data_IF_931656001454
#
_entry.id   IF_931656001454
#
_cell.length_a   1.000
_cell.length_b   1.000
_cell.length_c   1.000
_cell.angle_alpha   90.00
_cell.angle_beta   90.00
_cell.angle_gamma   90.00
#
_symmetry.space_group_name_H-M   'P 1'
#
loop_
_entity.id
_entity.type
_entity.pdbx_description
1 polymer ?
#
# COMPACT_ATOMS: atom_id res chain seq x y z
N UNK A 1 -20.65 57.74 -20.30
CA UNK A 1 -18.79 57.87 -20.06
C UNK A 1 -18.92 56.32 -20.23
N UNK A 2 -18.16 55.62 -21.10
CA UNK A 2 -17.36 54.42 -21.17
C UNK A 2 -18.03 53.54 -20.93
N UNK A 3 -18.71 52.10 -21.82
CA UNK A 3 -17.55 51.57 -23.42
C UNK A 3 -16.76 51.13 -23.05
N UNK A 4 -17.25 49.40 -22.82
CA UNK A 4 -16.49 48.38 -22.81
C UNK A 4 -17.52 47.62 -23.55
N UNK A 5 -17.34 47.36 -24.63
CA UNK A 5 -16.56 46.72 -25.93
C UNK A 5 -17.21 45.10 -25.43
N UNK A 6 -18.20 44.19 -25.80
CA UNK A 6 -17.95 42.73 -26.00
C UNK A 6 -17.76 42.69 -27.52
N UNK A 7 -17.04 41.88 -28.00
CA UNK A 7 -16.52 41.20 -29.29
C UNK A 7 -15.07 40.34 -28.79
N UNK A 8 -14.75 39.12 -28.93
CA UNK A 8 -15.28 38.29 -30.43
C UNK A 8 -15.32 36.89 -29.86
N UNK A 9 -16.35 35.93 -30.61
CA UNK A 9 -16.67 35.15 -31.47
C UNK A 9 -15.16 34.42 -32.04
N UNK A 10 -15.59 32.97 -31.52
CA UNK A 10 -15.39 31.79 -32.88
C UNK A 10 -16.37 30.39 -32.56
N UNK A 11 -17.20 30.37 -33.17
CA UNK A 11 -17.80 28.45 -33.60
C UNK A 11 -16.57 27.71 -34.60
N UNK A 12 -16.97 26.69 -34.58
CA UNK A 12 -16.95 25.59 -35.09
C UNK A 12 -16.89 24.21 -34.19
N UNK A 13 -17.64 23.52 -34.21
CA UNK A 13 -18.99 22.94 -35.31
C UNK A 13 -18.14 21.48 -35.67
N UNK A 14 -18.92 19.85 -35.60
CA UNK A 14 -18.53 19.08 -36.16
C UNK A 14 -17.07 18.32 -35.99
N UNK A 15 -17.29 16.95 -35.45
CA UNK A 15 -17.07 15.89 -36.66
C UNK A 15 -17.26 14.11 -35.50
N UNK A 16 -18.70 13.91 -35.88
CA UNK A 16 -18.54 12.74 -35.83
C UNK A 16 -19.95 12.65 -37.32
N UNK A 17 -19.80 11.33 -38.11
CA UNK A 17 -19.58 10.18 -37.77
C UNK A 17 -18.47 9.17 -39.09
N UNK A 18 -18.09 8.32 -38.81
CA UNK A 18 -18.76 7.31 -40.57
C UNK A 18 -17.74 6.57 -40.87
N UNK A 19 -17.20 4.82 -39.97
CA UNK A 19 -17.26 4.04 -40.94
C UNK A 19 -15.68 3.31 -42.12
N UNK A 20 -15.26 2.35 -41.59
CA UNK A 20 -15.04 1.67 -42.68
C UNK A 20 -15.00 -0.05 -42.24
N UNK A 21 -16.12 -1.24 -41.86
CA UNK A 21 -16.02 -2.52 -41.89
C UNK A 21 -15.25 -2.76 -43.24
N UNK A 22 -14.15 -3.86 -43.09
CA UNK A 22 -14.55 -5.27 -43.85
C UNK A 22 -13.01 -6.10 -44.10
N UNK A 23 -12.70 -6.54 -43.35
CA UNK A 23 -12.48 -8.05 -44.25
C UNK A 23 -10.56 -7.84 -44.55
N UNK A 24 -10.40 -9.20 -43.61
CA UNK A 24 -9.21 -9.67 -43.79
C UNK A 24 -7.76 -9.06 -44.12
N UNK A 25 -6.27 -9.68 -43.22
CA UNK A 25 -6.37 -11.42 -43.41
C UNK A 25 -5.60 -11.82 -42.46
N UNK A 26 -5.50 -13.04 -41.76
CA UNK A 26 -4.43 -14.15 -41.39
C UNK A 26 -3.59 -14.15 -41.91
N UNK A 27 -2.72 -14.00 -40.74
CA UNK A 27 -0.93 -14.48 -41.82
C UNK A 27 -1.31 -15.87 -41.74
N UNK A 28 -1.73 -16.27 -42.36
CA UNK A 28 -1.34 -18.07 -43.35
C UNK A 28 0.25 -17.82 -43.22
N UNK A 29 0.42 -19.17 -42.98
CA UNK A 29 1.82 -20.01 -42.95
C UNK A 29 1.74 -20.34 -44.46
N UNK A 30 2.44 -19.66 -45.40
CA UNK A 30 2.78 -20.48 -46.67
C UNK A 30 4.46 -20.33 -46.84
N UNK A 31 5.25 -20.86 -46.39
CA UNK A 31 5.83 -22.07 -47.46
C UNK A 31 5.78 -21.12 -48.91
N UNK A 32 7.00 -20.74 -49.08
CA UNK A 32 7.52 -20.54 -50.26
C UNK A 32 8.85 -21.59 -50.15
N UNK A 33 8.40 -22.72 -50.45
CA UNK A 33 9.25 -24.06 -51.35
C UNK A 33 10.35 -22.95 -52.46
N UNK A 34 11.35 -22.54 -51.61
CA UNK A 34 12.43 -22.61 -53.10
C UNK A 34 13.30 -23.80 -53.06
N UNK A 35 12.81 -24.78 -54.26
CA UNK A 35 13.07 -25.40 -54.72
C UNK A 35 13.88 -25.18 -56.11
N UNK A 36 15.12 -24.82 -56.06
CA UNK A 36 16.06 -25.01 -56.99
C UNK A 36 15.66 -26.05 -58.31
N UNK A 37 16.01 -25.57 -59.47
CA UNK A 37 15.06 -26.10 -60.32
C UNK A 37 16.73 -27.26 -61.00
N UNK A 38 17.43 -27.85 -60.50
CA UNK A 38 18.61 -28.28 -61.23
C UNK A 38 18.56 -29.88 -60.07
N UNK A 39 18.56 -30.90 -60.22
CA UNK A 39 18.46 -31.88 -60.06
C UNK A 39 19.83 -32.29 -59.72
N UNK A 40 20.67 -32.66 -58.89
CA UNK A 40 21.93 -33.59 -58.32
C UNK A 40 22.12 -33.03 -57.32
N UNK A 41 22.06 -34.12 -56.14
CA UNK A 41 22.70 -34.97 -54.95
C UNK A 41 23.51 -34.51 -53.80
N UNK A 42 23.30 -34.11 -52.12
CA UNK A 42 23.69 -34.51 -51.78
C UNK A 42 23.45 -34.41 -49.99
N UNK A 43 22.51 -36.03 -49.65
CA UNK A 43 22.49 -36.25 -48.51
C UNK A 43 23.71 -35.94 -47.69
N UNK A 44 23.57 -34.46 -47.07
CA UNK A 44 25.00 -34.83 -46.10
C UNK A 44 24.66 -35.16 -44.90
N UNK A 45 25.10 -36.46 -44.49
CA UNK A 45 24.63 -37.44 -43.38
C UNK A 45 25.91 -36.50 -42.48
N UNK A 46 25.22 -36.22 -41.23
CA UNK A 46 25.78 -36.61 -39.57
C UNK A 46 26.75 -35.20 -39.75
N UNK A 47 26.28 -34.32 -38.98
CA UNK A 47 26.62 -33.21 -38.43
C UNK A 47 26.60 -32.97 -36.76
N UNK A 48 26.55 -34.70 -36.25
CA UNK A 48 26.33 -34.97 -35.00
C UNK A 48 27.49 -35.35 -33.97
N UNK A 49 28.77 -35.54 -35.03
CA UNK A 49 29.86 -36.52 -34.52
C UNK A 49 30.94 -35.37 -34.46
N UNK A 50 30.91 -35.08 -33.70
CA UNK A 50 31.94 -33.64 -32.80
C UNK A 50 32.11 -33.00 -31.28
N UNK A 51 31.53 -33.46 -30.23
CA UNK A 51 31.54 -33.50 -29.41
C UNK A 51 32.39 -33.96 -28.01
N UNK A 52 33.28 -34.33 -27.76
CA UNK A 52 33.87 -35.19 -26.88
C UNK A 52 32.78 -35.49 -26.07
N UNK A 53 32.75 -37.22 -25.63
CA UNK A 53 32.23 -37.62 -24.17
C UNK A 53 33.01 -36.80 -23.32
N UNK A 54 32.43 -35.73 -22.82
CA UNK A 54 32.01 -35.61 -21.32
C UNK A 54 31.11 -35.89 -20.90
N UNK A 55 30.69 -37.09 -20.38
CA UNK A 55 29.12 -37.46 -19.71
C UNK A 55 28.38 -36.36 -19.49
N UNK A 56 27.43 -36.58 -19.76
CA UNK A 56 26.34 -35.68 -19.62
C UNK A 56 25.46 -36.26 -18.47
N UNK A 57 25.57 -35.81 -17.04
CA UNK A 57 25.11 -36.67 -16.00
C UNK A 57 23.39 -36.90 -16.74
N UNK A 58 23.44 -37.80 -16.21
CA UNK A 58 21.77 -38.84 -16.44
C UNK A 58 20.80 -38.26 -15.84
N UNK A 59 19.55 -38.22 -16.18
CA UNK A 59 18.87 -37.19 -15.48
C UNK A 59 18.58 -37.91 -13.35
N UNK A 60 18.90 -39.54 -13.72
CA UNK A 60 19.23 -40.20 -12.46
C UNK A 60 19.78 -39.77 -11.34
N UNK A 61 21.35 -39.32 -12.47
CA UNK A 61 22.46 -38.87 -11.37
C UNK A 61 22.41 -37.28 -10.95
N UNK A 62 21.41 -36.58 -11.39
CA UNK A 62 20.71 -34.91 -10.98
C UNK A 62 19.67 -35.14 -10.66
N UNK A 63 18.83 -35.73 -10.08
CA UNK A 63 18.02 -36.25 -9.26
C UNK A 63 18.83 -37.18 -7.66
N UNK A 64 19.84 -37.66 -7.54
CA UNK A 64 20.42 -38.22 -6.80
C UNK A 64 21.07 -36.97 -5.96
N UNK A 65 22.09 -36.44 -7.08
CA UNK A 65 22.40 -35.17 -6.42
C UNK A 65 21.62 -34.38 -5.76
N UNK A 66 20.75 -33.98 -6.31
CA UNK A 66 19.51 -33.07 -5.73
C UNK A 66 18.76 -33.83 -4.19
N UNK A 67 19.16 -34.85 -4.02
CA UNK A 67 18.43 -35.67 -3.04
C UNK A 67 19.39 -35.67 -1.94
N UNK A 68 20.50 -35.68 -2.82
CA UNK A 68 21.50 -35.96 -1.48
C UNK A 68 21.91 -34.45 -0.88
N UNK A 69 21.89 -33.47 -1.92
CA UNK A 69 21.86 -31.97 -1.11
C UNK A 69 20.79 -31.86 -0.09
N UNK A 70 19.83 -32.09 -0.64
CA UNK A 70 18.54 -32.33 0.39
C UNK A 70 18.63 -32.87 2.01
N UNK A 71 18.96 -34.18 1.71
CA UNK A 71 19.60 -34.86 2.76
C UNK A 71 20.71 -34.23 3.64
N UNK A 72 21.91 -33.86 3.20
CA UNK A 72 22.55 -33.06 3.87
C UNK A 72 22.51 -31.96 4.64
N UNK A 73 21.01 -30.76 4.08
CA UNK A 73 20.62 -30.01 4.51
C UNK A 73 19.64 -29.93 5.73
N UNK A 74 18.65 -31.40 5.59
CA UNK A 74 17.98 -31.79 6.65
C UNK A 74 18.73 -32.28 7.65
N UNK A 75 19.19 -33.23 7.83
CA UNK A 75 20.63 -33.58 8.52
C UNK A 75 21.24 -32.43 9.40
N UNK A 76 21.31 -31.28 9.25
CA UNK A 76 21.96 -29.85 10.07
C UNK A 76 20.66 -29.33 10.33
N UNK A 77 19.45 -30.33 10.73
CA UNK A 77 18.11 -29.53 11.63
C UNK A 77 17.66 -30.57 11.91
N UNK A 78 18.21 -30.79 13.43
CA UNK A 78 17.07 -32.15 14.11
C UNK A 78 15.13 -31.51 14.18
N UNK A 79 14.57 -32.11 13.18
CA UNK A 79 13.31 -32.07 12.87
C UNK A 79 12.90 -33.57 14.51
N UNK A 80 12.25 -32.44 15.27
CA UNK A 80 11.33 -33.29 16.38
C UNK A 80 10.47 -34.44 15.58
N UNK A 81 10.11 -35.42 16.43
CA UNK A 81 8.92 -36.43 15.78
C UNK A 81 7.53 -35.87 15.86
N UNK A 82 7.05 -34.45 16.49
CA UNK A 82 6.47 -33.91 16.20
C UNK A 82 6.15 -33.06 15.13
N UNK A 83 7.41 -32.62 14.20
CA UNK A 83 7.70 -32.22 13.36
C UNK A 83 7.21 -32.89 11.81
N UNK A 84 7.36 -34.52 11.94
CA UNK A 84 7.20 -35.43 11.36
C UNK A 84 5.82 -35.94 10.97
N UNK A 85 4.91 -35.49 12.16
CA UNK A 85 3.55 -35.73 12.37
C UNK A 85 2.75 -34.97 12.13
N UNK A 86 3.16 -33.83 11.52
CA UNK A 86 2.97 -32.34 11.24
C UNK A 86 2.68 -32.36 9.60
N UNK A 87 3.50 -32.99 8.80
CA UNK A 87 3.38 -33.17 7.94
C UNK A 87 1.72 -33.87 7.01
N UNK A 88 1.63 -34.92 7.63
CA UNK A 88 -0.18 -35.79 7.14
C UNK A 88 -0.99 -34.94 8.01
N UNK A 89 -0.76 -34.04 8.95
CA UNK A 89 -1.83 -33.39 9.75
C UNK A 89 -2.47 -32.53 8.76
N UNK A 90 -3.85 -32.91 8.66
CA UNK A 90 -5.16 -31.79 8.03
C UNK A 90 -4.96 -30.21 8.49
N UNK A 91 -4.92 -29.31 7.45
CA UNK A 91 -5.02 -27.88 7.83
C UNK A 91 -5.89 -27.81 8.94
N UNK A 92 -6.85 -28.23 9.57
CA UNK A 92 -7.88 -28.13 10.40
C UNK A 92 -7.26 -28.57 11.63
N UNK A 93 -6.61 -29.61 11.89
CA UNK A 93 -5.84 -30.44 13.14
C UNK A 93 -4.84 -29.53 13.06
N UNK A 94 -3.88 -28.68 12.24
CA UNK A 94 -2.86 -27.92 12.28
C UNK A 94 -3.27 -26.10 12.93
N UNK A 95 -4.24 -26.14 12.58
CA UNK A 95 -5.31 -24.45 13.33
C UNK A 95 -5.03 -25.15 14.54
N UNK A 96 -5.60 -26.13 15.32
CA UNK A 96 -6.10 -26.72 16.46
C UNK A 96 -4.70 -26.78 17.71
N UNK A 97 -3.94 -26.83 16.74
CA UNK A 97 -2.39 -27.47 17.47
C UNK A 97 -2.26 -26.23 18.34
N UNK A 98 -2.17 -26.07 19.39
CA UNK A 98 -1.04 -25.03 20.13
C UNK A 98 0.29 -24.43 19.69
N UNK A 99 0.84 -23.42 19.65
CA UNK A 99 2.07 -23.05 18.73
C UNK A 99 2.32 -22.04 19.61
N UNK A 100 3.60 -22.22 20.39
CA UNK A 100 4.10 -21.08 21.49
C UNK A 100 3.89 -19.40 20.15
N UNK A 101 3.58 -18.17 21.03
CA UNK A 101 3.54 -17.31 20.42
C UNK A 101 4.97 -17.05 20.01
N UNK A 102 6.41 -17.68 20.71
CA UNK A 102 7.62 -16.74 20.55
C UNK A 102 7.73 -18.08 18.70
N UNK A 103 7.42 -19.15 18.57
CA UNK A 103 7.55 -20.01 17.50
C UNK A 103 6.48 -19.64 16.43
N UNK A 104 5.35 -18.93 16.30
CA UNK A 104 4.71 -18.81 15.70
C UNK A 104 5.50 -17.27 14.79
N UNK A 105 5.99 -16.88 15.95
CA UNK A 105 6.55 -15.10 15.48
C UNK A 105 7.85 -15.79 14.51
N UNK A 106 8.36 -16.51 14.54
CA UNK A 106 9.48 -17.53 13.77
C UNK A 106 8.90 -17.89 12.15
N UNK A 107 7.79 -18.45 12.22
CA UNK A 107 7.21 -19.21 11.19
C UNK A 107 6.76 -17.68 10.69
N UNK A 108 5.70 -16.71 11.25
CA UNK A 108 5.54 -15.61 10.32
C UNK A 108 6.82 -14.94 9.71
N UNK A 109 7.54 -14.70 10.30
CA UNK A 109 8.85 -14.23 9.88
C UNK A 109 9.38 -15.04 8.92
N UNK A 110 9.74 -16.38 8.79
CA UNK A 110 9.98 -17.21 7.39
C UNK A 110 9.49 -17.17 6.95
N UNK A 111 7.84 -17.57 6.63
CA UNK A 111 6.97 -16.88 5.29
C UNK A 111 7.49 -15.77 5.00
N UNK A 112 7.23 -14.66 5.56
CA UNK A 112 7.59 -13.29 5.03
C UNK A 112 9.01 -13.39 4.15
N UNK A 113 9.78 -13.78 4.83
CA UNK A 113 10.85 -14.05 4.04
C UNK A 113 11.01 -14.60 2.67
N UNK A 114 10.31 -15.61 3.05
CA UNK A 114 9.75 -16.56 1.82
C UNK A 114 9.55 -15.80 0.80
N UNK A 115 8.60 -15.39 0.60
CA UNK A 115 7.50 -14.29 -0.21
C UNK A 115 8.71 -13.69 -0.78
N UNK A 116 9.40 -12.81 0.12
CA UNK A 116 10.46 -11.44 -0.59
C UNK A 116 11.78 -12.34 -1.30
N UNK A 117 11.81 -13.86 -1.24
CA UNK A 117 12.67 -14.91 -1.86
C UNK A 117 12.30 -15.08 -3.26
N UNK A 118 11.17 -15.38 -3.41
CA UNK A 118 9.85 -15.70 -4.29
C UNK A 118 10.82 -15.43 -5.80
N UNK A 119 10.79 -14.16 -5.88
CA UNK A 119 10.92 -13.32 -7.04
C UNK A 119 12.46 -14.38 -7.02
N UNK A 120 13.37 -14.10 -6.29
CA UNK A 120 15.37 -14.25 -6.32
C UNK A 120 15.04 -15.93 -6.91
N UNK A 121 14.13 -16.75 -6.03
CA UNK A 121 13.52 -18.17 -6.60
C UNK A 121 13.79 -18.21 -8.17
N UNK A 122 12.72 -17.48 -8.71
CA UNK A 122 12.32 -17.38 -9.96
C UNK A 122 13.72 -17.25 -11.06
N UNK A 123 14.37 -16.37 -10.82
CA UNK A 123 15.58 -16.13 -11.94
C UNK A 123 16.47 -17.11 -11.57
N UNK A 124 16.47 -17.99 -10.39
CA UNK A 124 18.15 -19.03 -9.70
C UNK A 124 17.60 -20.09 -10.94
N UNK A 125 15.86 -20.50 -10.59
CA UNK A 125 15.37 -21.45 -11.32
C UNK A 125 15.74 -21.95 -12.71
N UNK A 126 15.12 -20.28 -13.33
CA UNK A 126 15.62 -19.87 -15.05
C UNK A 126 17.15 -20.35 -15.23
N UNK A 127 17.62 -19.80 -14.60
CA UNK A 127 19.13 -20.08 -14.13
C UNK A 127 19.88 -21.69 -14.39
N UNK A 128 19.29 -22.44 -13.49
CA UNK A 128 19.47 -23.63 -13.36
C UNK A 128 18.85 -24.61 -14.70
N UNK A 129 17.75 -23.78 -14.89
CA UNK A 129 16.97 -24.87 -16.58
C UNK A 129 17.92 -24.48 -17.54
N UNK A 130 18.69 -23.14 -17.38
CA UNK A 130 20.03 -22.60 -18.37
C UNK A 130 20.75 -23.76 -18.26
N UNK A 131 21.68 -23.92 -17.21
CA UNK A 131 22.76 -24.92 -17.66
C UNK A 131 22.34 -25.94 -17.36
N UNK A 132 21.12 -27.18 -16.91
CA UNK A 132 21.07 -28.56 -16.81
C UNK A 132 20.31 -28.68 -18.05
N UNK A 133 20.43 -28.25 -19.09
CA UNK A 133 19.34 -28.28 -20.21
C UNK A 133 19.89 -27.55 -21.37
N UNK A 134 19.12 -28.13 -22.77
CA UNK A 134 19.48 -27.64 -23.99
C UNK A 134 18.26 -26.66 -24.46
N UNK A 135 17.34 -26.51 -23.69
CA UNK A 135 16.09 -25.89 -24.12
C UNK A 135 16.14 -24.18 -24.54
N UNK A 136 15.75 -24.59 -25.74
CA UNK A 136 15.17 -23.08 -26.10
C UNK A 136 14.57 -21.87 -25.08
N UNK A 137 15.09 -20.46 -25.42
CA UNK A 137 14.06 -19.69 -24.40
C UNK A 137 12.75 -19.69 -24.17
N UNK A 138 12.08 -20.34 -25.31
CA UNK A 138 11.15 -20.44 -25.50
C UNK A 138 10.12 -21.25 -24.70
N UNK A 139 11.02 -22.58 -24.82
CA UNK A 139 10.85 -23.68 -23.75
C UNK A 139 10.69 -23.02 -22.00
N UNK A 140 12.27 -22.49 -22.12
CA UNK A 140 12.46 -22.32 -20.36
C UNK A 140 11.54 -21.17 -20.34
N UNK A 141 10.76 -20.23 -20.95
CA UNK A 141 10.11 -19.80 -20.40
C UNK A 141 8.34 -20.27 -20.03
N UNK A 142 8.54 -21.12 -21.02
CA UNK A 142 7.11 -21.61 -21.19
C UNK A 142 7.11 -22.68 -19.75
N UNK A 143 8.07 -23.16 -19.45
CA UNK A 143 8.13 -24.27 -17.78
C UNK A 143 7.83 -22.79 -17.14
N UNK A 144 8.10 -21.88 -16.79
CA UNK A 144 8.61 -20.72 -15.84
C UNK A 144 7.34 -20.33 -15.77
N UNK A 145 6.80 -19.74 -16.57
CA UNK A 145 5.33 -19.12 -16.84
C UNK A 145 4.36 -19.29 -15.61
N UNK A 146 3.83 -20.55 -15.64
CA UNK A 146 2.78 -20.87 -13.83
C UNK A 146 4.12 -20.85 -12.71
N UNK A 147 5.53 -20.54 -12.94
CA UNK A 147 5.83 -20.36 -11.01
C UNK A 147 6.07 -18.62 -11.40
N UNK A 148 5.92 -17.82 -11.98
CA UNK A 148 5.98 -16.66 -12.09
C UNK A 148 4.82 -15.83 -11.50
N UNK A 149 3.75 -16.87 -12.73
CA UNK A 149 2.19 -16.48 -11.94
C UNK A 149 1.51 -16.59 -11.04
N UNK A 150 2.43 -17.68 -10.38
CA UNK A 150 2.37 -17.86 -8.49
C UNK A 150 3.30 -17.30 -7.82
N UNK A 151 4.35 -16.72 -7.78
CA UNK A 151 5.11 -15.88 -7.26
C UNK A 151 4.44 -14.64 -7.60
N UNK A 152 3.75 -13.76 -8.53
CA UNK A 152 3.32 -12.57 -8.22
C UNK A 152 1.93 -12.63 -7.70
N UNK A 153 1.01 -13.78 -7.83
CA UNK A 153 -0.14 -13.51 -7.13
C UNK A 153 -0.07 -13.89 -5.28
N UNK A 154 1.23 -14.57 -5.19
CA UNK A 154 1.54 -14.68 -4.00
C UNK A 154 2.11 -13.37 -3.03
N UNK A 155 2.71 -12.73 -4.13
CA UNK A 155 3.22 -11.54 -3.71
C UNK A 155 2.28 -10.57 -3.24
N UNK A 156 1.41 -10.45 -4.46
CA UNK A 156 0.53 -9.68 -4.44
C UNK A 156 -0.89 -9.75 -3.31
N UNK A 157 -1.38 -10.85 -2.99
CA UNK A 157 -1.70 -11.30 -1.82
C UNK A 157 -1.45 -11.08 -0.35
N UNK A 158 0.12 -10.83 -0.36
CA UNK A 158 0.45 -10.53 0.66
C UNK A 158 0.99 -9.72 1.08
N UNK A 159 0.61 -8.60 0.02
CA UNK A 159 0.59 -7.34 0.31
C UNK A 159 -0.68 -6.48 0.23
N UNK A 160 -2.03 -7.02 -0.01
CA UNK A 160 -3.22 -7.08 -0.37
C UNK A 160 -3.49 -7.09 1.14
N UNK A 161 -3.20 -8.22 2.03
CA UNK A 161 -3.39 -9.11 3.25
C UNK A 161 -2.67 -7.17 4.59
N UNK A 162 -1.83 -6.45 4.19
CA UNK A 162 -0.84 -5.48 4.78
C UNK A 162 0.54 -5.93 5.21
N UNK A 163 1.01 -7.03 4.57
CA UNK A 163 2.11 -7.30 4.41
C UNK A 163 3.23 -7.67 5.84
N UNK A 164 4.19 -6.92 6.06
CA UNK A 164 4.83 -7.27 7.46
C UNK A 164 4.07 -6.91 7.91
N UNK A 165 2.88 -5.72 8.20
CA UNK A 165 2.21 -4.87 9.24
C UNK A 165 1.34 -5.76 9.60
N UNK A 166 0.90 -6.69 8.99
CA UNK A 166 -0.13 -7.52 9.06
C UNK A 166 0.48 -8.99 10.24
N UNK A 167 1.94 -9.14 10.11
CA UNK A 167 2.55 -10.04 11.07
C UNK A 167 2.34 -9.31 12.23
N UNK A 168 2.53 -7.70 12.68
CA UNK A 168 2.82 -7.11 13.72
C UNK A 168 1.38 -6.80 14.31
N UNK A 169 0.23 -6.68 13.37
CA UNK A 169 -1.13 -6.70 14.04
C UNK A 169 -1.55 -8.42 14.62
N UNK A 170 -1.20 -9.01 14.08
CA UNK A 170 -1.21 -10.74 14.13
C UNK A 170 -0.56 -10.94 15.46
N UNK A 171 0.24 -10.38 15.62
CA UNK A 171 1.46 -10.70 16.65
C UNK A 171 1.31 -10.11 18.28
N UNK A 172 0.28 -8.78 17.66
CA UNK A 172 -0.01 -8.00 18.81
C UNK A 172 -1.24 -8.56 19.01
N UNK A 173 -2.64 -8.91 18.79
CA UNK A 173 -3.70 -9.36 19.08
C UNK A 173 -2.82 -10.94 20.22
N UNK A 174 -2.09 -11.31 19.40
CA UNK A 174 -1.63 -13.13 20.21
C UNK A 174 -1.18 -12.71 21.41
N UNK A 175 -0.37 -11.46 21.74
CA UNK A 175 0.62 -11.08 23.04
C UNK A 175 -0.42 -10.49 23.83
N UNK A 176 -1.46 -9.93 23.65
CA UNK A 176 -2.37 -8.85 24.41
C UNK A 176 -3.32 -9.90 25.19
N UNK A 177 -3.66 -10.57 24.15
CA UNK A 177 -4.98 -11.97 24.53
C UNK A 177 -4.62 -13.16 25.05
N UNK A 178 -2.66 -13.40 25.11
CA UNK A 178 -2.19 -14.66 25.40
C UNK A 178 -2.83 -15.68 24.51
N UNK A 179 -3.21 -15.48 23.29
CA UNK A 179 -3.50 -16.75 22.35
C UNK A 179 -2.27 -17.54 21.88
N UNK A 180 -2.18 -18.96 21.94
CA UNK A 180 -1.54 -19.77 21.28
C UNK A 180 -2.14 -20.69 19.89
N UNK A 181 -3.42 -20.62 20.05
CA UNK A 181 -3.91 -21.30 19.12
C UNK A 181 -4.99 -20.57 17.92
N UNK A 182 -4.64 -20.94 16.63
CA UNK A 182 -5.40 -20.43 15.54
C UNK A 182 -6.60 -20.09 15.68
N UNK A 183 -7.79 -21.18 16.33
CA UNK A 183 -8.94 -21.06 16.44
C UNK A 183 -9.24 -19.95 17.06
N UNK A 184 -8.61 -19.65 18.24
CA UNK A 184 -9.07 -18.61 19.19
C UNK A 184 -8.65 -17.11 18.98
N UNK A 185 -7.13 -17.45 17.57
CA UNK A 185 -7.05 -16.15 17.19
C UNK A 185 -7.64 -15.42 15.82
N UNK A 186 -8.67 -16.56 15.03
CA UNK A 186 -9.68 -16.17 14.30
C UNK A 186 -10.31 -15.38 14.74
N UNK A 187 -10.93 -16.35 15.84
CA UNK A 187 -12.32 -15.70 16.68
C UNK A 187 -11.92 -14.14 17.15
N UNK A 188 -10.83 -13.99 17.75
CA UNK A 188 -10.26 -12.71 18.54
C UNK A 188 -9.85 -11.84 17.21
N UNK A 189 -9.42 -11.97 16.02
CA UNK A 189 -9.09 -11.04 15.19
C UNK A 189 -10.78 -10.13 14.57
N UNK A 190 -11.75 -11.74 14.44
CA UNK A 190 -13.00 -11.09 14.26
C UNK A 190 -14.08 -10.28 15.29
N UNK A 191 -13.81 -10.60 16.32
CA UNK A 191 -14.27 -9.53 17.10
C UNK A 191 -13.55 -7.99 17.24
N UNK A 192 -12.26 -8.30 16.72
CA UNK A 192 -11.71 -6.85 17.15
C UNK A 192 -11.99 -5.88 15.86
N UNK A 193 -11.85 -6.88 14.97
CA UNK A 193 -12.81 -6.18 13.37
C UNK A 193 -13.75 -5.46 13.82
N UNK A 194 -14.56 -6.05 14.59
CA UNK A 194 -16.12 -5.51 14.80
C UNK A 194 -15.95 -4.61 15.99
N UNK A 195 -15.07 -4.61 16.98
CA UNK A 195 -14.80 -3.83 17.97
C UNK A 195 -14.67 -2.15 17.67
N UNK A 196 -13.29 -2.65 16.52
CA UNK A 196 -12.68 -1.26 16.01
C UNK A 196 -13.98 -0.29 15.35
N UNK A 197 -14.91 -0.70 14.37
CA UNK A 197 -15.81 -0.56 13.72
C UNK A 197 -16.59 0.57 14.68
N UNK A 198 -17.10 -0.11 15.95
CA UNK A 198 -17.85 0.77 16.65
C UNK A 198 -17.23 1.98 17.55
N UNK A 199 -16.11 1.79 18.04
CA UNK A 199 -15.22 2.68 18.57
C UNK A 199 -15.23 3.78 17.65
N UNK A 200 -14.57 3.73 16.77
CA UNK A 200 -14.84 4.63 14.86
C UNK A 200 -15.96 5.14 15.03
N UNK A 201 -16.94 4.33 14.53
CA UNK A 201 -18.39 4.82 14.71
C UNK A 201 -18.65 6.00 15.76
N UNK A 202 -18.55 5.75 17.24
CA UNK A 202 -18.41 6.41 18.58
C UNK A 202 -17.33 7.48 18.55
N UNK A 203 -16.42 7.73 18.15
CA UNK A 203 -15.45 8.80 17.88
C UNK A 203 -16.36 9.53 16.63
N UNK A 204 -16.61 8.91 15.23
CA UNK A 204 -17.08 10.21 14.42
C UNK A 204 -18.17 10.72 14.93
N UNK A 205 -19.19 9.98 15.82
CA UNK A 205 -20.35 10.64 16.53
C UNK A 205 -19.43 12.33 17.51
N UNK A 206 -18.75 11.72 18.40
CA UNK A 206 -18.20 12.93 19.04
C UNK A 206 -17.47 13.50 18.88
N UNK A 207 -16.43 13.16 17.80
CA UNK A 207 -15.77 14.60 16.92
C UNK A 207 -16.93 15.61 16.08
N UNK A 208 -17.93 15.48 15.96
CA UNK A 208 -18.93 16.00 15.34
C UNK A 208 -20.31 16.78 16.09
N UNK A 209 -20.14 15.73 17.83
CA UNK A 209 -20.50 16.70 18.41
C UNK A 209 -19.39 17.73 18.71
N UNK A 210 -18.26 17.61 19.23
CA UNK A 210 -17.37 18.65 19.92
C UNK A 210 -17.34 19.37 19.02
N UNK A 211 -17.62 19.63 17.50
CA UNK A 211 -17.33 20.70 16.49
C UNK A 211 -18.60 21.67 16.37
N UNK A 212 -20.11 21.08 16.88
CA UNK A 212 -21.12 21.58 16.92
C UNK A 212 -20.76 22.42 18.80
N UNK A 213 -20.55 21.90 19.51
CA UNK A 213 -20.39 22.88 20.78
C UNK A 213 -19.43 23.64 20.58
N UNK A 214 -18.34 23.10 19.73
CA UNK A 214 -17.32 24.62 19.76
C UNK A 214 -17.87 26.36 18.76
N UNK A 215 -18.96 25.43 17.87
CA UNK A 215 -19.13 26.30 17.12
C UNK A 215 -20.20 27.18 17.79
N UNK A 216 -21.31 26.60 18.75
CA UNK A 216 -22.15 27.62 19.70
C UNK A 216 -21.22 28.53 20.73
N UNK A 217 -20.02 27.62 21.03
CA UNK A 217 -19.11 28.57 21.95
C UNK A 217 -18.72 29.67 21.51
N UNK A 218 -17.97 29.67 20.23
CA UNK A 218 -17.69 30.27 19.54
C UNK A 218 -18.55 31.61 19.18
N UNK A 219 -19.86 31.12 18.85
CA UNK A 219 -20.95 32.49 18.89
C UNK A 219 -21.30 33.09 19.96
N UNK A 220 -21.30 32.74 21.06
CA UNK A 220 -21.28 33.08 22.16
C UNK A 220 -20.45 33.91 22.86
N UNK A 221 -18.97 33.74 22.49
CA UNK A 221 -18.12 34.45 22.92
C UNK A 221 -18.45 35.60 21.62
N UNK A 222 -18.24 35.40 20.63
CA UNK A 222 -18.23 36.72 19.64
C UNK A 222 -19.29 37.45 20.00
N UNK A 223 -20.38 37.03 20.33
CA UNK A 223 -21.33 38.06 21.20
C UNK A 223 -20.76 38.71 22.07
N UNK A 224 -20.11 37.96 23.09
CA UNK A 224 -19.75 38.62 24.24
C UNK A 224 -18.40 39.49 23.88
N UNK A 225 -17.51 39.80 23.05
CA UNK A 225 -16.85 40.55 22.88
C UNK A 225 -17.65 41.51 22.03
N UNK A 226 -18.54 41.72 21.19
CA UNK A 226 -19.34 42.95 20.57
C UNK A 226 -19.85 43.67 21.51
N UNK A 227 -20.44 42.93 22.78
CA UNK A 227 -21.43 43.69 24.22
C UNK A 227 -20.02 44.64 24.78
N UNK A 228 -18.78 43.63 25.05
CA UNK A 228 -17.70 44.19 25.55
C UNK A 228 -17.15 45.90 24.74
N UNK A 229 -17.27 45.79 23.52
CA UNK A 229 -16.74 46.86 22.73
C UNK A 229 -17.70 47.92 22.62
N UNK A 230 -18.97 47.41 22.27
CA UNK A 230 -19.85 48.68 22.65
C UNK A 230 -20.03 49.46 24.18
N UNK A 231 -19.62 48.71 25.02
CA UNK A 231 -18.98 49.19 26.70
C UNK A 231 -18.03 49.91 26.68
N UNK A 232 -17.21 49.48 25.97
CA UNK A 232 -15.33 50.21 25.49
C UNK A 232 -15.90 51.88 25.23
N UNK A 233 -16.71 51.71 23.94
CA UNK A 233 -17.14 52.84 23.15
C UNK A 233 -17.70 54.06 23.84
N UNK A 234 -18.40 53.18 24.68
CA UNK A 234 -19.96 53.83 25.77
C UNK A 234 -18.53 54.67 26.91
N UNK A 235 -17.97 53.87 27.20
CA UNK A 235 -16.59 54.58 28.48
C UNK A 235 -16.05 55.57 28.15
N UNK A 236 -15.04 55.51 26.69
CA UNK A 236 -14.27 56.16 26.30
C UNK A 236 -14.95 57.93 25.85
N UNK A 237 -16.57 57.46 25.11
CA UNK A 237 -17.28 58.96 25.21
C UNK A 237 -17.46 59.72 26.09
N UNK A 238 -17.45 58.60 27.28
CA UNK A 238 -18.12 59.41 28.46
C UNK A 238 -16.53 60.26 29.44
N UNK A 239 -15.41 59.40 29.24
CA UNK A 239 -14.11 59.76 29.08
C UNK A 239 -13.61 61.23 28.44
N UNK A 240 -13.85 61.27 27.28
CA UNK A 240 -13.55 62.27 26.83
C UNK A 240 -14.90 63.79 27.17
N UNK A 241 -15.95 63.46 27.34
CA UNK A 241 -16.74 64.66 27.67
C UNK A 241 -15.97 65.05 29.08
N UNK A 242 -15.92 64.08 29.73
CA UNK A 242 -15.09 64.33 31.26
C UNK A 242 -13.99 65.00 31.29
N UNK A 243 -13.29 64.85 30.62
CA UNK A 243 -11.77 65.67 30.07
C UNK A 243 -12.18 66.65 29.68
N UNK A 244 -13.34 67.22 28.78
CA UNK A 244 -13.60 68.21 28.15
C UNK A 244 -13.89 69.46 29.15
N UNK A 245 -14.82 68.72 29.72
CA UNK A 245 -15.35 69.30 31.50
C UNK A 245 -14.08 69.81 32.09
N UNK A 246 -13.86 68.91 32.74
CA UNK A 246 -12.36 69.08 33.59
C UNK A 246 -10.92 70.13 32.78
N UNK A 247 -10.81 70.32 31.90
CA UNK A 247 -10.13 71.28 31.21
C UNK A 247 -10.75 72.59 31.01
N UNK A 248 -12.38 72.88 31.32
CA UNK A 248 -12.51 73.90 30.88
C UNK A 248 -12.92 74.52 32.24
N UNK A 249 -12.77 73.59 33.14
CA UNK A 249 -13.38 73.98 34.78
C UNK A 249 -11.77 74.45 34.74
N UNK A 250 -10.60 73.72 35.00
CA UNK A 250 -9.41 74.29 35.19
C UNK A 250 -8.68 75.60 34.57
N UNK A 251 -9.62 76.25 33.50
CA UNK A 251 -9.14 76.96 32.61
C UNK A 251 -10.04 78.48 33.72
N UNK A 252 -11.51 78.16 33.79
CA UNK A 252 -12.40 79.11 34.53
C UNK A 252 -11.53 79.08 36.24
N UNK A 253 -11.17 78.45 36.94
CA UNK A 253 -10.53 78.29 37.96
C UNK A 253 -8.87 79.14 38.00
N UNK A 254 -8.44 79.07 37.00
CA UNK A 254 -7.33 80.10 36.79
C UNK A 254 -7.66 81.51 36.32
N UNK A 255 -8.51 81.57 35.35
CA UNK A 255 -9.12 82.99 35.23
C UNK A 255 -10.07 83.39 36.73
N UNK A 256 -10.74 82.59 37.50
CA UNK A 256 -10.48 83.37 38.61
C UNK A 256 -9.62 83.59 39.49
N UNK A 257 -8.67 83.08 39.96
CA UNK A 257 -7.88 83.41 40.41
C UNK A 257 -6.83 84.77 40.10
N UNK A 258 -7.16 84.82 38.92
CA UNK A 258 -5.84 85.34 38.53
C UNK A 258 -6.59 86.93 38.39
N UNK A 259 -8.10 87.07 38.51
CA UNK A 259 -9.02 88.26 38.75
C UNK A 259 -9.13 88.47 40.09
N UNK A 260 -8.80 87.76 40.84
CA UNK A 260 -8.85 87.85 42.40
C UNK A 260 -7.24 88.29 42.59
N UNK A 261 -6.33 88.00 42.63
CA UNK A 261 -5.02 88.53 42.47
C UNK A 261 -4.90 89.50 42.01
N UNK A 262 -5.63 90.57 40.57
CA UNK A 262 -5.53 91.65 40.09
C UNK A 262 -6.78 93.00 41.14
N UNK A 263 -7.12 92.44 41.86
CA UNK A 263 -8.05 92.75 42.45
C UNK A 263 -7.63 93.16 44.15
N UNK A 264 -6.71 92.84 44.47
CA UNK A 264 -6.06 93.00 45.66
C UNK A 264 -5.00 94.08 45.67
#
# INVERSE_FOLDING_TARGET
>A
MEKMQAKESKTEAEEEPMLEEMGGNVPIVDEELLLGLDGEVVLEEDGWSGRSEKTAPSFEEVLEKIKEGEKKNSARKTRSEEDVLREDSSWAAQMEMEVSIKDRRKLLKGWHKFILASEKLEKEMKEKIGLFTTCSSRAINSILAPVKKFGEELRGRWEEIGGETWIKAVMTVMSVRQIENGIELEKALLEWGTQEKEENEKLKKDIFNFQELHKAEKRELELKVEKLEEELDRARRRLEVAEKAAKSEKKRALEMKSNLERAA
#
